data_IF_385619103558
#
_entry.id   IF_385619103558
#
_cell.length_a   1.000
_cell.length_b   1.000
_cell.length_c   1.000
_cell.angle_alpha   90.00
_cell.angle_beta   90.00
_cell.angle_gamma   90.00
#
_symmetry.space_group_name_H-M   'P 1'
#
loop_
_entity.id
_entity.type
_entity.pdbx_description
1 polymer ?
#
# COMPACT_ATOMS: atom_id res chain seq x y z
N UNK A 1 30.39 -4.45 -27.94
CA UNK A 1 29.34 -4.78 -27.67
C UNK A 1 28.70 -3.20 -27.32
N UNK A 2 28.44 -1.87 -27.86
CA UNK A 2 28.06 -0.46 -27.08
C UNK A 2 26.68 -1.05 -26.42
N UNK A 3 27.34 -0.81 -24.88
CA UNK A 3 26.55 -0.57 -23.80
C UNK A 3 25.18 0.12 -24.08
N UNK A 4 24.33 -0.12 -24.42
CA UNK A 4 22.93 0.40 -24.31
C UNK A 4 22.54 0.98 -23.05
N UNK A 5 22.66 2.54 -23.24
CA UNK A 5 22.64 3.97 -22.05
C UNK A 5 20.96 3.09 -21.39
N UNK A 6 21.59 3.62 -20.24
CA UNK A 6 20.12 3.27 -19.10
C UNK A 6 19.40 3.95 -19.33
N UNK A 7 17.83 3.53 -18.61
CA UNK A 7 16.72 3.87 -19.01
C UNK A 7 16.17 3.34 -17.84
N UNK A 8 15.68 4.24 -16.72
CA UNK A 8 15.36 4.23 -15.61
C UNK A 8 13.64 4.14 -15.64
N UNK A 9 12.52 3.72 -15.85
CA UNK A 9 10.94 4.15 -15.60
C UNK A 9 11.06 4.76 -13.92
N UNK A 10 10.04 5.76 -13.60
CA UNK A 10 9.42 6.14 -12.58
C UNK A 10 7.60 5.82 -12.92
N UNK A 11 7.09 5.33 -12.23
CA UNK A 11 5.97 5.20 -11.78
C UNK A 11 5.06 6.09 -10.67
N UNK A 12 4.03 6.61 -11.17
CA UNK A 12 3.10 7.23 -10.09
C UNK A 12 1.93 6.96 -10.30
N UNK A 13 1.25 6.45 -8.97
CA UNK A 13 -0.19 6.13 -8.59
C UNK A 13 -0.44 7.56 -7.95
N UNK A 14 -1.66 7.28 -7.70
CA UNK A 14 -2.74 8.59 -6.96
C UNK A 14 -3.43 7.97 -5.84
N UNK A 15 -3.05 7.89 -4.44
CA UNK A 15 -3.91 6.55 -3.93
C UNK A 15 -5.80 7.36 -3.75
N UNK A 16 -6.12 8.66 -3.70
CA UNK A 16 -7.37 8.94 -3.75
C UNK A 16 -8.20 8.56 -5.23
N UNK A 17 -7.72 7.76 -6.52
CA UNK A 17 -8.18 7.16 -7.48
C UNK A 17 -9.03 5.65 -7.07
N UNK A 18 -9.78 5.91 -6.71
CA UNK A 18 -10.52 4.70 -6.29
C UNK A 18 -11.92 5.03 -6.80
N UNK A 19 -12.39 4.71 -7.97
CA UNK A 19 -13.41 4.48 -8.77
C UNK A 19 -14.42 3.32 -9.61
N UNK A 20 -13.18 2.47 -8.96
CA UNK A 20 -14.33 0.81 -9.28
C UNK A 20 -13.15 0.08 -8.40
N UNK A 21 -13.65 -1.30 -9.13
CA UNK A 21 -12.88 -2.61 -8.01
C UNK A 21 -11.49 -3.27 -8.95
N UNK A 22 -11.22 -2.79 -10.16
CA UNK A 22 -10.39 -3.58 -10.87
C UNK A 22 -9.08 -2.60 -11.25
N UNK A 23 -8.00 -2.98 -11.53
CA UNK A 23 -6.60 -2.63 -11.56
C UNK A 23 -7.10 -0.97 -12.38
N UNK A 24 -7.92 -0.87 -13.49
CA UNK A 24 -8.26 0.42 -14.81
C UNK A 24 -8.84 1.54 -13.71
N UNK A 25 -9.31 1.05 -12.66
CA UNK A 25 -10.36 2.01 -12.13
C UNK A 25 -10.46 2.35 -10.62
N UNK A 26 -8.90 1.41 -10.31
CA UNK A 26 -8.34 1.77 -8.67
C UNK A 26 -6.98 1.44 -8.23
N UNK A 27 -6.35 2.73 -8.25
CA UNK A 27 -5.07 2.63 -7.73
C UNK A 27 -4.23 1.84 -6.82
N UNK A 28 -5.17 1.15 -5.51
CA UNK A 28 -4.37 0.69 -4.81
C UNK A 28 -4.47 -1.17 -5.38
N UNK A 29 -5.46 -1.21 -6.28
CA UNK A 29 -5.88 -2.71 -7.24
C UNK A 29 -4.39 -2.68 -8.08
N UNK A 30 -4.27 -1.42 -8.94
CA UNK A 30 -3.24 -1.47 -9.42
C UNK A 30 -1.80 -1.40 -8.96
N UNK A 31 -1.68 -0.90 -7.95
CA UNK A 31 -0.03 -0.59 -7.53
C UNK A 31 0.20 -2.07 -6.98
N UNK A 32 -0.83 -3.06 -6.30
CA UNK A 32 -0.25 -3.67 -5.72
C UNK A 32 0.07 -5.26 -6.84
N UNK A 33 -0.46 -5.05 -8.24
CA UNK A 33 -0.88 -6.08 -8.56
C UNK A 33 0.32 -5.72 -10.26
N UNK A 34 0.95 -4.31 -9.94
CA UNK A 34 1.73 -3.99 -11.01
C UNK A 34 3.19 -3.79 -9.99
N UNK A 35 3.11 -3.86 -8.96
CA UNK A 35 4.31 -4.15 -7.75
C UNK A 35 5.18 -5.49 -7.99
N UNK A 36 3.86 -6.87 -8.09
CA UNK A 36 3.82 -7.95 -8.13
C UNK A 36 4.52 -8.21 -9.73
N UNK A 37 3.97 -7.64 -10.23
CA UNK A 37 4.29 -7.99 -12.25
C UNK A 37 5.42 -7.34 -12.24
N UNK A 38 6.04 -6.63 -12.04
CA UNK A 38 7.47 -5.68 -12.14
C UNK A 38 8.39 -6.31 -11.20
N UNK A 39 8.22 -6.72 -9.91
CA UNK A 39 8.84 -8.36 -9.20
C UNK A 39 9.33 -9.36 -10.92
N UNK A 40 8.14 -9.65 -11.21
CA UNK A 40 8.35 -10.85 -11.75
C UNK A 40 9.59 -10.73 -13.27
N UNK A 41 9.08 -9.39 -14.00
CA UNK A 41 9.78 -8.69 -14.87
C UNK A 41 11.07 -8.61 -14.61
N UNK A 42 11.65 -8.97 -13.60
CA UNK A 42 13.10 -8.59 -12.83
C UNK A 42 13.71 -7.66 -12.23
N UNK A 43 12.81 -6.15 -12.28
CA UNK A 43 12.95 -5.18 -12.41
C UNK A 43 13.29 -4.57 -10.60
N UNK A 44 14.17 -4.23 -10.05
CA UNK A 44 14.60 -3.96 -8.97
C UNK A 44 14.11 -2.55 -8.54
N UNK A 45 12.90 -2.22 -7.17
CA UNK A 45 12.62 -1.00 -6.86
C UNK A 45 13.50 -0.27 -6.24
N UNK A 46 13.92 1.10 -6.55
CA UNK A 46 14.77 2.29 -5.86
C UNK A 46 14.07 3.37 -5.57
N UNK A 47 14.92 3.69 -4.83
CA UNK A 47 14.32 5.25 -3.76
C UNK A 47 14.72 6.03 -5.17
N UNK A 48 13.18 6.88 -5.06
CA UNK A 48 13.92 8.03 -6.17
C UNK A 48 15.03 9.00 -6.11
N UNK A 49 14.78 9.30 -4.94
CA UNK A 49 16.51 9.78 -4.41
C UNK A 49 17.55 9.55 -4.77
N UNK A 50 17.62 8.38 -4.93
CA UNK A 50 19.05 7.49 -5.20
C UNK A 50 19.51 7.71 -6.98
N UNK A 51 17.71 7.57 -7.90
CA UNK A 51 17.76 7.99 -9.09
C UNK A 51 17.75 9.18 -9.34
N UNK A 52 17.68 10.26 -8.75
CA UNK A 52 17.94 11.60 -9.07
C UNK A 52 19.52 11.71 -8.48
N UNK A 53 19.86 11.81 -7.59
CA UNK A 53 21.43 11.25 -7.13
C UNK A 53 22.35 10.95 -8.48
N UNK A 54 22.26 9.65 -8.84
CA UNK A 54 22.39 9.08 -9.86
C UNK A 54 22.79 9.79 -11.12
N UNK A 55 21.74 10.46 -11.71
CA UNK A 55 21.33 11.15 -12.63
C UNK A 55 22.47 12.60 -12.60
N UNK A 56 22.17 13.34 -10.98
CA UNK A 56 23.18 14.43 -10.96
C UNK A 56 25.22 13.99 -10.88
N UNK A 57 25.02 13.10 -10.80
CA UNK A 57 26.53 12.81 -10.74
C UNK A 57 27.11 11.58 -12.44
N UNK A 58 26.25 11.82 -12.98
CA UNK A 58 25.87 10.93 -14.58
C UNK A 58 26.63 9.31 -14.02
N UNK A 59 25.92 8.83 -13.38
CA UNK A 59 26.22 7.40 -13.16
C UNK A 59 24.72 6.75 -13.44
N UNK A 60 24.19 6.65 -13.78
CA UNK A 60 22.77 6.46 -14.32
C UNK A 60 22.56 5.01 -14.79
N UNK A 61 23.68 4.52 -15.39
CA UNK A 61 24.27 2.90 -15.75
C UNK A 61 24.10 2.18 -14.81
N UNK A 62 24.54 3.04 -13.15
CA UNK A 62 24.16 1.60 -12.16
C UNK A 62 22.90 1.29 -11.70
N UNK A 63 22.08 1.85 -12.02
CA UNK A 63 20.40 1.84 -11.99
C UNK A 63 19.99 0.89 -13.33
N UNK A 64 20.58 0.66 -14.47
CA UNK A 64 19.97 -0.53 -15.11
C UNK A 64 18.81 -1.76 -14.32
N UNK A 65 17.87 -1.90 -14.91
CA UNK A 65 17.27 -2.53 -14.55
C UNK A 65 16.35 -2.31 -13.72
N UNK A 66 16.37 -0.89 -13.15
CA UNK A 66 15.97 -0.32 -12.01
C UNK A 66 14.86 0.31 -12.06
N UNK A 67 13.92 0.50 -11.19
CA UNK A 67 12.35 1.24 -11.17
C UNK A 67 11.91 2.08 -10.24
N UNK A 68 11.69 3.50 -10.35
CA UNK A 68 11.28 4.12 -9.04
C UNK A 68 9.85 4.16 -8.88
N UNK A 69 8.85 4.23 -7.59
CA UNK A 69 7.66 4.38 -7.22
C UNK A 69 7.71 5.48 -6.57
N UNK A 70 6.24 5.73 -7.34
CA UNK A 70 5.67 7.87 -6.19
C UNK A 70 4.68 7.54 -6.20
N UNK A 71 3.66 8.49 -5.42
CA UNK A 71 2.32 8.68 -5.30
C UNK A 71 2.43 10.04 -5.37
N UNK A 72 1.08 10.39 -5.86
CA UNK A 72 1.25 11.89 -5.47
C UNK A 72 -0.10 12.63 -4.99
N UNK A 73 -0.39 14.16 -4.57
CA UNK A 73 -0.83 14.29 -3.58
C UNK A 73 -1.18 14.43 -1.83
N UNK A 74 -0.43 13.03 -1.55
CA UNK A 74 -0.44 12.93 0.16
C UNK A 74 -1.90 12.76 0.88
N UNK A 75 -2.56 11.87 0.38
CA UNK A 75 -3.79 11.70 1.20
C UNK A 75 -3.84 10.60 2.30
N UNK A 76 -4.59 10.87 2.84
CA UNK A 76 -4.32 9.54 4.17
C UNK A 76 -4.70 7.86 3.18
N UNK A 77 -5.13 7.41 2.74
CA UNK A 77 -4.92 6.44 1.87
C UNK A 77 -3.39 6.31 1.39
N UNK A 78 -2.47 6.87 1.30
CA UNK A 78 -1.00 6.70 1.37
C UNK A 78 -0.77 5.76 2.23
N UNK A 79 -1.27 5.66 3.70
CA UNK A 79 -0.62 5.48 4.55
C UNK A 79 -1.66 4.56 5.69
N UNK A 80 -3.11 5.22 5.75
CA UNK A 80 -4.02 4.31 6.60
C UNK A 80 -4.82 3.62 5.25
N UNK A 81 -5.22 2.10 6.33
CA UNK A 81 -6.49 1.35 5.26
C UNK A 81 -7.71 2.12 5.38
N UNK A 82 -8.10 2.12 4.58
CA UNK A 82 -9.34 3.53 4.96
C UNK A 82 -11.00 2.77 3.96
N UNK A 83 -12.02 2.98 4.69
CA UNK A 83 -13.40 2.75 4.22
C UNK A 83 -13.77 3.60 3.32
N UNK A 84 -13.89 3.29 1.55
CA UNK A 84 -14.16 3.81 0.42
C UNK A 84 -15.93 3.39 0.90
N UNK A 85 -16.68 4.93 0.60
CA UNK A 85 -17.99 4.87 0.78
C UNK A 85 -18.55 3.43 -0.15
N UNK A 86 -18.09 3.71 -1.52
CA UNK A 86 -19.06 3.29 -2.85
C UNK A 86 -18.04 1.70 -3.32
N UNK A 87 -16.78 1.57 -2.36
CA UNK A 87 -15.96 0.34 -3.30
C UNK A 87 -14.97 -0.09 -1.85
N UNK A 88 -15.90 0.20 -0.86
CA UNK A 88 -15.11 -1.13 0.60
C UNK A 88 -13.89 -0.69 1.07
N UNK A 89 -13.59 -1.48 2.07
CA UNK A 89 -12.08 -1.10 2.49
C UNK A 89 -10.95 -1.02 1.16
N UNK A 90 -10.31 0.05 1.60
CA UNK A 90 -9.18 0.22 0.63
C UNK A 90 -7.68 -0.26 1.66
N UNK A 91 -6.83 -0.80 0.87
CA UNK A 91 -5.54 -1.14 1.47
C UNK A 91 -4.50 -0.30 1.23
N UNK A 92 -3.83 0.52 2.53
CA UNK A 92 -3.29 1.97 2.12
C UNK A 92 -1.91 1.26 1.21
N UNK A 93 -1.00 2.37 0.28
CA UNK A 93 -0.26 2.16 -0.66
C UNK A 93 1.30 1.81 0.21
N UNK A 94 1.32 2.54 2.00
CA UNK A 94 2.11 1.86 2.55
C UNK A 94 2.27 0.69 3.22
N UNK A 95 1.11 -0.11 3.37
CA UNK A 95 0.46 -1.36 3.91
C UNK A 95 0.80 -2.45 2.84
N UNK A 96 0.22 -2.03 1.38
CA UNK A 96 0.66 -2.69 0.37
C UNK A 96 2.33 -3.30 0.54
N UNK A 97 3.06 -2.41 0.43
CA UNK A 97 4.64 -2.62 0.46
C UNK A 97 5.27 -3.48 1.67
N UNK A 98 4.90 -3.30 2.73
CA UNK A 98 4.44 -3.79 3.95
C UNK A 98 3.84 -5.56 3.64
N UNK A 99 2.59 -5.68 3.05
CA UNK A 99 2.27 -7.09 2.44
C UNK A 99 3.11 -7.70 1.60
N UNK A 100 3.87 -6.86 1.01
CA UNK A 100 4.65 -7.51 -0.13
C UNK A 100 6.21 -7.78 0.21
N UNK A 101 6.65 -7.08 1.49
CA UNK A 101 7.69 -7.80 2.13
C UNK A 101 7.49 -8.79 2.82
N UNK A 102 6.68 -8.63 3.76
CA UNK A 102 5.85 -10.23 4.30
C UNK A 102 5.94 -11.25 3.46
N UNK A 103 5.22 -11.17 2.30
CA UNK A 103 4.84 -12.28 1.51
C UNK A 103 6.40 -12.96 0.75
N UNK A 104 7.41 -11.48 0.22
CA UNK A 104 8.19 -12.27 -0.90
C UNK A 104 9.43 -12.41 0.08
N UNK A 105 9.60 -11.63 1.67
CA UNK A 105 10.94 -11.19 2.10
C UNK A 105 11.79 -10.26 1.75
N UNK A 106 12.33 -9.73 2.57
CA UNK A 106 13.03 -8.31 2.26
C UNK A 106 14.35 -8.79 0.85
N UNK A 107 14.52 -9.80 0.73
CA UNK A 107 15.77 -9.89 -0.46
C UNK A 107 15.09 -9.99 -1.92
N UNK A 108 14.14 -10.24 -1.86
CA UNK A 108 13.23 -10.42 -3.14
C UNK A 108 13.56 -8.55 -3.77
N UNK A 109 13.22 -7.47 -3.11
CA UNK A 109 12.96 -6.02 -3.28
C UNK A 109 13.86 -5.89 -1.77
N UNK A 110 15.31 -5.28 -1.99
CA UNK A 110 15.97 -5.40 -0.77
C UNK A 110 16.13 -3.20 -0.92
N UNK A 111 15.71 -3.05 -1.59
CA UNK A 111 15.44 -1.23 -1.34
C UNK A 111 13.82 -0.38 -1.84
N UNK A 112 13.16 -1.76 -1.18
CA UNK A 112 11.63 -1.51 -1.75
C UNK A 112 11.32 -0.32 -1.35
N UNK A 113 10.66 0.80 -2.00
CA UNK A 113 10.40 2.13 -1.22
C UNK A 113 9.75 2.56 -2.25
N UNK A 114 8.69 3.76 -2.14
CA UNK A 114 7.77 4.78 -2.41
C UNK A 114 8.36 6.11 -2.16
N UNK A 115 8.02 7.18 -2.66
CA UNK A 115 7.86 8.48 -2.96
C UNK A 115 6.34 8.75 -2.70
N UNK A 116 6.03 9.56 -1.66
CA UNK A 116 4.86 10.45 -1.87
C UNK A 116 5.00 12.20 -1.76
N UNK A 117 4.53 12.18 -3.31
CA UNK A 117 4.46 14.14 -3.02
C UNK A 117 3.23 14.40 -2.51
N UNK A 118 3.75 15.25 -1.72
CA UNK A 118 2.29 16.29 -0.45
C UNK A 118 1.85 17.55 -0.82
N UNK A 119 0.49 17.58 -1.11
CA UNK A 119 0.31 18.96 -0.90
C UNK A 119 0.56 19.64 0.68
N UNK A 120 1.19 20.82 0.53
CA UNK A 120 1.30 21.28 1.96
C UNK A 120 0.54 21.95 2.87
N UNK A 121 0.03 22.59 2.01
CA UNK A 121 -1.09 24.02 2.77
C UNK A 121 -2.36 23.15 3.66
N UNK A 122 -2.35 23.08 4.41
CA UNK A 122 -3.86 22.06 5.77
C UNK A 122 -4.90 23.12 5.20
N UNK A 123 -5.05 24.08 4.78
CA UNK A 123 -6.31 25.03 3.99
C UNK A 123 -7.07 24.18 2.89
N UNK A 124 -5.72 24.28 1.75
CA UNK A 124 -6.10 23.48 0.49
C UNK A 124 -6.29 22.14 0.88
N UNK A 125 -5.36 21.44 1.47
CA UNK A 125 -6.29 20.03 1.89
C UNK A 125 -7.42 20.11 2.06
N UNK A 126 -7.80 20.28 3.13
CA UNK A 126 -9.49 20.76 3.67
C UNK A 126 -10.27 21.48 2.54
N UNK A 127 -10.15 21.96 1.90
CA UNK A 127 -11.32 22.98 0.85
C UNK A 127 -10.69 21.35 -0.61
N UNK A 128 -9.78 20.69 -0.68
CA UNK A 128 -9.42 19.70 -1.93
C UNK A 128 -10.14 18.96 -1.16
N UNK A 129 -10.19 18.12 -0.22
CA UNK A 129 -10.95 17.16 0.66
C UNK A 129 -12.38 17.24 0.09
N UNK A 130 -13.10 18.34 0.68
CA UNK A 130 -14.19 18.70 0.54
C UNK A 130 -14.78 18.50 -1.27
N UNK A 131 -13.96 19.01 -1.97
CA UNK A 131 -14.39 19.40 -3.78
C UNK A 131 -14.32 18.28 -4.29
N UNK A 132 -13.05 17.17 -3.94
CA UNK A 132 -12.70 16.14 -5.00
C UNK A 132 -12.84 14.85 -4.03
N UNK A 133 -12.85 14.34 -2.49
CA UNK A 133 -12.67 13.57 -2.15
C UNK A 133 -13.86 13.41 -0.96
N UNK A 134 -15.14 14.56 -1.67
CA UNK A 134 -16.77 14.12 -1.06
C UNK A 134 -16.51 14.74 0.68
N UNK A 135 -15.61 15.46 0.83
CA UNK A 135 -15.68 16.06 2.34
C UNK A 135 -15.52 14.62 3.12
N UNK A 136 -14.76 13.75 3.34
CA UNK A 136 -14.50 12.21 4.22
C UNK A 136 -13.48 12.52 5.19
N UNK A 137 -13.03 13.99 5.14
CA UNK A 137 -11.53 14.01 5.74
C UNK A 137 -10.68 13.03 5.67
N UNK A 138 -10.25 12.79 4.54
CA UNK A 138 -9.16 11.81 4.35
C UNK A 138 -7.86 12.49 3.71
N UNK A 139 -7.84 13.86 4.23
CA UNK A 139 -6.23 14.45 3.44
C UNK A 139 -5.36 15.13 5.12
N UNK A 140 -5.01 14.24 6.36
CA UNK A 140 -4.12 14.69 7.06
C UNK A 140 -2.93 14.84 6.64
N UNK A 141 -1.80 15.10 7.52
CA UNK A 141 -0.51 15.33 7.29
C UNK A 141 0.18 14.57 8.80
N UNK A 142 -0.74 13.77 10.13
CA UNK A 142 -0.78 13.46 11.34
C UNK A 142 0.44 12.36 10.90
N UNK A 143 0.25 11.31 9.64
CA UNK A 143 1.14 9.97 9.74
C UNK A 143 2.38 10.45 8.91
N UNK A 144 2.63 11.70 8.22
CA UNK A 144 4.04 11.74 7.76
C UNK A 144 4.98 11.56 8.60
N UNK A 145 5.19 12.07 10.07
CA UNK A 145 6.04 11.68 10.12
C UNK A 145 6.45 10.16 10.74
N UNK A 146 5.01 9.72 10.50
CA UNK A 146 4.90 7.72 10.63
C UNK A 146 5.55 7.18 9.57
N UNK A 147 5.31 7.67 8.94
CA UNK A 147 6.13 7.01 6.96
C UNK A 147 7.01 6.62 7.33
N UNK A 148 7.74 7.84 7.53
CA UNK A 148 9.01 8.54 7.54
C UNK A 148 9.92 7.40 8.59
N UNK A 149 9.40 7.09 9.53
CA UNK A 149 10.12 6.31 10.41
C UNK A 149 9.68 4.51 10.23
N UNK A 150 8.64 4.45 9.37
CA UNK A 150 8.60 3.21 8.85
C UNK A 150 9.59 2.92 7.42
N UNK A 151 10.30 3.82 6.74
CA UNK A 151 11.31 3.81 5.81
C UNK A 151 10.71 3.12 4.83
N UNK A 152 9.65 2.65 4.50
CA UNK A 152 9.19 2.51 2.94
C UNK A 152 8.39 3.74 2.03
N UNK A 153 7.99 4.55 2.95
CA UNK A 153 7.53 5.48 2.01
C UNK A 153 8.17 6.65 2.40
N UNK A 154 8.56 7.85 1.61
CA UNK A 154 9.40 9.24 2.31
C UNK A 154 8.65 10.18 1.40
N UNK A 155 7.78 11.22 2.42
CA UNK A 155 6.87 12.14 2.29
C UNK A 155 8.02 13.55 1.44
N UNK A 156 7.58 13.80 0.56
CA UNK A 156 8.41 15.15 -0.40
C UNK A 156 7.36 16.02 -1.11
N UNK A 157 7.41 16.95 -1.40
CA UNK A 157 6.73 18.27 -1.82
C UNK A 157 6.22 17.92 -3.35
N UNK A 158 4.90 18.55 -2.84
CA UNK A 158 3.55 18.60 -3.89
C UNK A 158 3.07 20.14 -4.06
N UNK A 159 3.86 21.15 -3.49
CA UNK A 159 3.74 22.38 -4.15
C UNK A 159 2.54 22.47 -2.54
N UNK A 160 2.62 24.02 -2.10
CA UNK A 160 1.71 24.85 -1.39
C UNK A 160 -0.08 24.40 -1.45
N UNK A 161 -0.41 24.38 -2.58
CA UNK A 161 -1.73 24.40 -2.38
C UNK A 161 -2.34 23.69 -4.11
N UNK A 162 -1.20 23.16 -4.61
CA UNK A 162 -1.81 22.28 -6.01
C UNK A 162 -1.93 22.91 -7.23
N UNK A 163 -2.40 24.72 -7.13
CA UNK A 163 -2.26 25.49 -8.03
C UNK A 163 -3.83 24.98 -7.77
N UNK A 164 -4.75 24.46 -7.65
CA UNK A 164 -6.15 23.60 -7.83
C UNK A 164 -7.12 24.08 -8.47
N UNK A 165 -7.84 23.58 -9.42
CA UNK A 165 -8.58 24.64 -9.85
C UNK A 165 -9.93 24.47 -9.43
N UNK A 166 -10.37 23.34 -8.13
CA UNK A 166 -11.20 23.97 -6.94
C UNK A 166 -11.43 25.09 -5.62
N UNK A 167 -10.17 25.38 -5.81
CA UNK A 167 -9.58 26.42 -5.19
C UNK A 167 -10.19 28.03 -5.41
N UNK A 168 -10.93 28.85 -4.50
CA UNK A 168 -11.40 29.89 -4.83
C UNK A 168 -9.85 31.06 -4.79
N UNK A 169 -9.09 30.73 -4.10
CA UNK A 169 -7.74 31.47 -3.36
C UNK A 169 -6.27 30.82 -3.41
N UNK A 170 -5.97 30.28 -4.42
CA UNK A 170 -4.76 29.59 -4.28
C UNK A 170 -3.71 30.85 -4.25
N UNK A 171 -2.17 30.29 -3.55
CA UNK A 171 -1.54 31.69 -3.44
C UNK A 171 -1.06 31.76 -4.84
N UNK A 172 -0.95 31.47 -5.94
CA UNK A 172 -0.35 31.54 -7.12
C UNK A 172 -1.37 32.63 -8.26
N UNK A 173 -0.70 33.48 -8.71
CA UNK A 173 -1.53 33.95 -9.62
C UNK A 173 -1.68 33.27 -10.99
N UNK A 174 -0.86 31.78 -11.11
CA UNK A 174 -0.77 31.49 -12.59
C UNK A 174 -2.11 30.84 -12.93
N UNK A 175 -2.76 30.60 -13.55
CA UNK A 175 -4.19 29.88 -14.25
C UNK A 175 -4.45 28.68 -13.51
N UNK A 176 -5.09 28.31 -12.54
CA UNK A 176 -5.48 27.06 -11.91
C UNK A 176 -6.08 25.86 -12.62
N UNK A 177 -5.92 24.92 -12.17
CA UNK A 177 -5.63 23.64 -13.08
C UNK A 177 -4.47 23.23 -13.73
N UNK A 178 -3.80 23.82 -13.74
CA UNK A 178 -2.28 23.76 -14.41
C UNK A 178 -1.12 24.48 -13.39
N UNK A 179 0.06 23.83 -13.41
CA UNK A 179 1.67 24.50 -13.00
C UNK A 179 2.52 25.33 -13.59
N UNK A 180 2.02 26.00 -14.90
CA UNK A 180 2.64 26.96 -15.59
C UNK A 180 3.16 28.19 -14.70
N UNK A 181 4.42 27.98 -13.56
CA UNK A 181 4.91 29.16 -13.01
C UNK A 181 5.37 30.05 -13.62
N UNK A 182 5.60 30.99 -14.32
CA UNK A 182 6.70 31.94 -14.81
C UNK A 182 7.16 32.88 -13.76
N UNK A 183 7.13 33.04 -12.71
CA UNK A 183 7.69 34.12 -11.87
C UNK A 183 8.15 34.21 -10.31
N UNK A 184 9.10 34.57 -10.18
CA UNK A 184 9.77 34.57 -8.73
C UNK A 184 8.67 34.60 -7.65
N UNK A 185 7.62 35.41 -7.53
CA UNK A 185 6.75 35.42 -6.30
C UNK A 185 5.66 34.14 -6.57
N UNK A 186 5.07 33.72 -7.49
CA UNK A 186 4.22 32.51 -7.54
C UNK A 186 4.94 31.24 -7.03
N UNK A 187 6.30 31.64 -7.43
CA UNK A 187 7.59 30.01 -6.93
C UNK A 187 7.75 30.14 -5.86
N UNK A 188 7.87 31.18 -5.19
CA UNK A 188 8.38 31.38 -3.34
C UNK A 188 7.18 30.87 -3.16
N UNK A 189 5.57 31.28 -3.25
CA UNK A 189 4.48 30.86 -2.45
C UNK A 189 4.48 29.63 -2.35
N UNK A 190 4.56 29.03 -3.89
CA UNK A 190 4.25 27.25 -4.13
C UNK A 190 5.16 26.63 -3.47
N UNK A 191 6.47 26.92 -3.73
CA UNK A 191 7.78 25.86 -3.68
C UNK A 191 8.41 26.35 -2.32
N UNK A 192 9.02 27.85 -2.06
CA UNK A 192 9.79 28.12 -0.87
C UNK A 192 9.12 27.56 0.15
N UNK A 193 7.79 28.17 0.19
CA UNK A 193 7.09 28.11 1.62
C UNK A 193 6.66 26.19 2.00
N UNK A 194 6.40 25.92 1.18
CA UNK A 194 5.93 24.39 1.10
C UNK A 194 7.20 22.99 1.75
N UNK A 195 8.22 23.58 0.65
CA UNK A 195 9.48 22.81 1.51
C UNK A 195 10.08 23.35 2.94
N UNK A 196 9.86 24.37 3.46
CA UNK A 196 10.01 25.02 4.23
C UNK A 196 8.88 23.82 5.93
N UNK A 197 7.65 24.07 5.19
CA UNK A 197 7.22 23.63 6.19
C UNK A 197 6.84 22.12 6.33
N UNK A 198 6.68 21.45 5.04
CA UNK A 198 7.05 19.90 5.10
C UNK A 198 8.46 19.45 6.08
N UNK A 199 9.46 20.25 5.70
CA UNK A 199 10.47 19.59 6.69
C UNK A 199 10.34 19.51 8.55
N UNK A 200 8.94 20.36 8.29
CA UNK A 200 8.95 20.31 10.18
C UNK A 200 7.84 19.20 10.34
N UNK A 201 6.49 19.18 8.96
CA UNK A 201 5.96 17.99 9.17
C UNK A 201 6.62 16.42 8.90
N UNK A 202 7.76 16.33 8.09
CA UNK A 202 7.92 15.09 7.85
C UNK A 202 8.85 14.67 9.14
N UNK A 203 9.42 15.49 9.64
CA UNK A 203 10.66 15.29 11.20
C UNK A 203 11.93 14.17 10.44
N UNK A 204 11.90 14.51 9.24
CA UNK A 204 13.31 13.95 8.82
C UNK A 204 14.29 15.36 7.89
N UNK A 205 15.32 15.18 8.75
CA UNK A 205 16.68 15.73 7.95
C UNK A 205 16.78 15.43 6.07
N UNK A 206 17.73 16.21 5.55
CA UNK A 206 18.02 16.42 4.61
C UNK A 206 17.49 16.89 3.49
N UNK A 207 17.36 16.79 2.15
CA UNK A 207 17.27 17.37 0.46
C UNK A 207 15.47 16.80 1.02
N UNK A 208 14.86 18.03 -0.26
CA UNK A 208 13.71 17.84 -0.42
C UNK A 208 13.62 17.50 -2.13
N UNK A 209 12.75 16.15 -2.33
CA UNK A 209 12.24 16.10 -3.78
C UNK A 209 11.30 17.05 -3.79
N UNK A 210 10.79 17.50 -5.45
CA UNK A 210 9.44 18.43 -5.69
C UNK A 210 9.48 17.67 -6.90
N UNK A 211 7.57 17.35 -6.95
CA UNK A 211 6.79 16.90 -7.29
C UNK A 211 5.73 17.61 -8.41
N UNK A 212 5.96 18.09 -9.57
CA UNK A 212 5.14 19.17 -10.10
C UNK A 212 3.38 18.67 -10.51
N UNK A 213 2.59 19.69 -9.04
CA UNK A 213 1.42 19.69 -9.46
C UNK A 213 0.92 19.28 -11.31
N UNK A 214 0.17 18.28 -11.08
CA UNK A 214 -0.60 18.35 -12.65
C UNK A 214 0.32 17.41 -13.91
N UNK A 215 1.68 17.72 -13.28
CA UNK A 215 3.08 17.15 -14.15
C UNK A 215 3.70 18.16 -14.67
N UNK A 216 2.89 19.34 -15.00
CA UNK A 216 3.50 20.39 -15.72
C UNK A 216 4.69 21.02 -15.64
N UNK A 217 5.55 21.30 -16.77
CA UNK A 217 6.60 21.97 -16.35
C UNK A 217 7.00 23.01 -16.94
N UNK A 218 7.20 24.48 -16.50
CA UNK A 218 7.47 25.52 -16.81
C UNK A 218 9.20 25.57 -17.42
N UNK A 219 9.56 26.23 -18.35
CA UNK A 219 10.67 26.41 -18.61
C UNK A 219 11.20 27.50 -17.74
N UNK A 220 10.37 28.26 -17.11
CA UNK A 220 11.49 29.42 -16.25
C UNK A 220 11.18 28.27 -14.22
N UNK A 221 10.75 27.47 -14.62
CA UNK A 221 10.55 26.33 -13.13
C UNK A 221 11.94 25.81 -13.57
N UNK A 222 12.20 25.09 -14.77
CA UNK A 222 13.20 24.15 -14.93
C UNK A 222 14.90 24.48 -15.09
N UNK A 223 14.47 25.77 -15.89
CA UNK A 223 15.76 26.03 -16.55
C UNK A 223 16.48 27.46 -15.79
N UNK A 224 15.48 28.02 -15.26
CA UNK A 224 16.09 29.27 -14.54
C UNK A 224 15.75 29.38 -12.72
N UNK A 225 14.65 28.75 -12.61
CA UNK A 225 14.43 28.73 -11.17
C UNK A 225 14.84 28.09 -10.06
N UNK A 226 14.68 26.91 -10.48
CA UNK A 226 15.24 25.49 -9.92
C UNK A 226 16.78 25.71 -9.82
N UNK A 227 17.60 26.18 -10.86
CA UNK A 227 18.91 26.16 -10.92
C UNK A 227 19.78 27.25 -10.07
N UNK A 228 18.94 28.48 -10.01
CA UNK A 228 19.05 29.42 -8.78
C UNK A 228 18.55 29.11 -7.83
N UNK A 229 18.27 28.60 -7.09
CA UNK A 229 17.51 28.73 -5.84
C UNK A 229 17.49 27.17 -4.92
N UNK A 230 17.26 26.11 -6.00
CA UNK A 230 16.92 24.78 -5.58
C UNK A 230 18.35 24.12 -4.23
N UNK A 231 19.39 24.77 -4.26
CA UNK A 231 20.55 24.71 -3.31
C UNK A 231 20.35 25.34 -2.34
N UNK A 232 19.80 26.40 -2.12
CA UNK A 232 19.37 27.23 -1.00
C UNK A 232 17.94 26.76 -0.30
N UNK A 233 17.58 26.15 -0.97
CA UNK A 233 16.19 25.57 -0.51
C UNK A 233 16.47 24.03 0.11
N UNK A 234 17.61 23.48 -0.29
CA UNK A 234 18.06 22.15 -0.19
C UNK A 234 16.94 21.81 -0.73
N UNK A 235 16.50 21.50 -2.18
CA UNK A 235 15.75 20.72 -2.88
C UNK A 235 16.89 19.82 -4.33
N UNK A 236 16.42 18.54 -4.20
CA UNK A 236 17.81 17.83 -4.81
C UNK A 236 17.00 17.68 -6.12
N UNK A 237 15.85 17.43 -6.39
CA UNK A 237 15.54 17.10 -7.88
C UNK A 237 14.29 17.66 -8.44
N UNK A 238 13.32 17.93 -9.12
CA UNK A 238 11.98 18.09 -9.15
C UNK A 238 11.28 16.93 -10.76
N UNK A 239 10.49 16.60 -10.42
CA UNK A 239 9.80 15.15 -10.78
C UNK A 239 8.71 15.94 -11.79
N UNK A 240 8.32 15.55 -12.80
CA UNK A 240 6.95 15.52 -14.16
C UNK A 240 6.21 14.61 -14.01
N UNK A 241 5.32 14.71 -15.05
CA UNK A 241 4.32 13.50 -15.65
C UNK A 241 4.34 13.46 -17.17
N UNK A 242 4.36 14.81 -17.64
CA UNK A 242 4.23 15.07 -18.90
C UNK A 242 5.12 14.45 -20.01
N UNK A 243 6.16 14.00 -19.90
CA UNK A 243 6.93 13.01 -20.97
C UNK A 243 6.87 11.79 -20.73
N UNK A 244 6.20 10.82 -21.85
CA UNK A 244 6.62 9.75 -21.77
C UNK A 244 7.65 8.94 -21.83
N UNK A 245 8.44 9.34 -21.38
CA UNK A 245 9.79 8.51 -21.54
C UNK A 245 10.58 8.31 -19.83
N UNK A 246 11.11 7.40 -19.96
CA UNK A 246 12.08 6.84 -18.58
C UNK A 246 13.44 7.61 -18.71
N UNK A 247 13.71 7.76 -17.49
CA UNK A 247 15.13 8.62 -17.24
C UNK A 247 16.55 8.47 -17.61
N UNK A 248 17.11 9.09 -18.54
CA UNK A 248 18.03 8.52 -19.70
C UNK A 248 19.04 9.89 -18.93
N UNK A 249 20.33 9.93 -19.48
CA UNK A 249 21.71 10.31 -18.96
C UNK A 249 21.45 12.03 -18.93
N UNK A 250 20.78 12.18 -20.26
CA UNK A 250 20.26 13.65 -20.89
C UNK A 250 18.66 14.22 -20.41
N UNK A 251 18.03 13.43 -19.33
CA UNK A 251 16.82 14.15 -18.72
C UNK A 251 17.28 14.84 -17.78
N UNK A 252 16.56 16.29 -18.05
CA UNK A 252 16.79 17.31 -16.85
C UNK A 252 16.61 16.90 -15.62
N UNK A 253 17.34 17.33 -14.51
CA UNK A 253 17.06 16.90 -12.92
C UNK A 253 16.35 17.94 -12.23
N UNK A 254 15.69 18.85 -12.75
CA UNK A 254 14.86 19.74 -12.84
C UNK A 254 13.35 19.19 -13.31
N UNK A 255 13.18 18.28 -14.29
CA UNK A 255 12.10 17.82 -15.14
C UNK A 255 12.45 16.33 -15.21
N UNK A 256 12.38 15.24 -14.01
CA UNK A 256 13.00 13.75 -14.08
C UNK A 256 11.30 13.68 -14.84
N UNK A 257 11.15 12.82 -15.67
CA UNK A 257 10.07 12.42 -16.26
C UNK A 257 9.33 11.16 -15.30
N UNK A 258 8.09 11.05 -15.40
CA UNK A 258 7.20 9.44 -14.55
C UNK A 258 6.37 9.30 -15.45
N UNK A 259 5.79 8.09 -15.38
CA UNK A 259 4.64 7.87 -16.15
C UNK A 259 3.72 7.64 -15.42
N UNK A 260 2.06 7.77 -15.46
CA UNK A 260 0.72 7.84 -14.58
C UNK A 260 0.04 6.77 -15.07
N UNK A 261 -0.06 6.16 -13.80
CA UNK A 261 -1.42 5.05 -13.88
C UNK A 261 -2.91 5.52 -14.71
N UNK A 262 -3.26 4.92 -14.97
CA UNK A 262 -4.94 5.18 -15.43
C UNK A 262 -4.36 6.12 -17.09
N UNK A 263 -3.11 6.65 -16.69
CA UNK A 263 -2.76 7.26 -18.31
C UNK A 263 -2.34 6.62 -19.38
N UNK A 264 -1.42 6.11 -19.07
CA UNK A 264 -1.06 5.22 -19.75
C UNK A 264 -0.72 3.88 -19.69
N UNK A 265 -0.76 3.51 -18.99
CA UNK A 265 -1.70 1.82 -18.55
C UNK A 265 -2.68 1.72 -17.50
N UNK A 266 -3.83 0.60 -17.86
CA UNK A 266 -4.79 0.47 -16.92
C UNK A 266 -4.98 -1.26 -16.80
N UNK A 267 -3.77 -1.99 -17.79
CA UNK A 267 -3.69 -3.31 -16.99
C UNK A 267 -1.90 -3.53 -16.78
N UNK A 268 -1.76 -4.87 -15.94
CA UNK A 268 -0.52 -5.00 -15.86
C UNK A 268 0.21 -5.18 -17.60
N UNK A 269 -0.02 -6.07 -18.43
CA UNK A 269 0.28 -6.32 -19.34
C UNK A 269 0.17 -4.97 -20.58
N UNK A 270 -0.38 -4.17 -20.16
CA UNK A 270 -0.07 -2.88 -21.00
C UNK A 270 0.94 -1.99 -20.09
N UNK A 271 1.05 -2.11 -18.65
CA UNK A 271 2.25 -1.76 -18.29
C UNK A 271 3.91 -2.40 -18.55
N UNK A 272 3.70 -3.88 -19.10
CA UNK A 272 4.89 -4.49 -19.54
C UNK A 272 5.46 -3.76 -21.13
N UNK A 273 4.18 -3.79 -21.85
CA UNK A 273 4.46 -3.36 -23.34
C UNK A 273 4.91 -1.78 -23.18
N UNK A 274 4.46 -0.32 -22.27
CA UNK A 274 4.85 0.60 -21.81
C UNK A 274 6.32 0.35 -21.30
N UNK A 275 6.93 -0.28 -20.23
CA UNK A 275 8.09 -0.68 -20.37
C UNK A 275 8.83 -0.96 -21.52
N UNK A 276 8.74 -2.00 -22.39
CA UNK A 276 9.69 -2.28 -23.35
C UNK A 276 9.39 -1.46 -24.23
N UNK A 277 8.60 -0.55 -24.75
CA UNK A 277 8.54 0.70 -25.75
C UNK A 277 9.81 1.55 -25.33
N UNK A 278 9.60 1.91 -23.70
CA UNK A 278 10.52 2.81 -23.22
C UNK A 278 11.52 2.45 -22.88
N UNK A 279 12.02 0.87 -23.31
CA UNK A 279 13.03 0.42 -23.50
C UNK A 279 14.03 -0.04 -22.06
N UNK A 280 13.30 -0.01 -20.95
CA UNK A 280 13.73 -0.63 -19.99
C UNK A 280 13.82 -2.21 -19.73
N UNK A 281 12.66 -3.07 -20.62
CA UNK A 281 12.91 -4.12 -20.37
C UNK A 281 13.90 -4.27 -21.47
N UNK A 282 14.17 -5.91 -21.51
CA UNK A 282 14.95 -6.35 -22.60
C UNK A 282 13.86 -6.56 -23.69
N UNK A 283 14.27 -6.25 -24.83
CA UNK A 283 13.57 -7.09 -26.15
C UNK A 283 13.70 -8.52 -25.86
N UNK A 284 12.18 -9.17 -26.25
CA UNK A 284 11.92 -10.57 -26.16
C UNK A 284 12.77 -10.86 -27.82
N UNK A 285 14.03 -12.00 -27.71
CA UNK A 285 14.53 -12.12 -28.80
C UNK A 285 13.27 -12.44 -29.61
N UNK A 286 13.54 -12.14 -30.78
CA UNK A 286 12.21 -12.53 -31.98
C UNK A 286 12.49 -13.83 -32.14
N UNK A 287 11.28 -14.60 -31.84
CA UNK A 287 11.50 -15.98 -32.12
C UNK A 287 12.22 -16.30 -32.85
N UNK A 288 12.80 -17.23 -33.24
CA UNK A 288 13.95 -17.25 -33.89
C UNK A 288 12.80 -18.73 -34.06
N UNK A 289 11.72 -18.89 -34.28
CA UNK A 289 11.08 -20.06 -35.12
C UNK A 289 12.40 -21.23 -35.15
N UNK A 290 12.69 -22.34 -34.33
CA UNK A 290 13.16 -23.14 -34.30
C UNK A 290 11.92 -24.66 -35.05
N UNK A 291 12.28 -24.65 -36.40
CA UNK A 291 11.62 -25.17 -37.36
C UNK A 291 11.35 -26.98 -36.47
N UNK A 292 11.96 -27.34 -35.46
CA UNK A 292 12.20 -28.92 -34.83
C UNK A 292 10.96 -29.04 -33.32
N UNK A 293 10.61 -27.51 -33.44
CA UNK A 293 8.62 -28.17 -32.59
C UNK A 293 7.70 -28.21 -32.79
N UNK A 294 7.66 -29.51 -33.81
CA UNK A 294 6.44 -29.84 -34.99
C UNK A 294 6.61 -31.13 -34.81
N UNK A 295 6.68 -32.18 -33.60
CA UNK A 295 6.32 -33.48 -33.37
C UNK A 295 6.63 -33.33 -31.68
N UNK A 296 5.62 -33.29 -30.88
CA UNK A 296 4.75 -34.03 -29.90
C UNK A 296 4.00 -33.17 -29.51
N UNK A 297 2.41 -33.28 -29.58
CA UNK A 297 0.86 -32.63 -29.41
C UNK A 297 -0.07 -33.26 -30.14
N UNK A 298 -0.30 -34.16 -30.37
CA UNK A 298 -1.87 -34.78 -30.44
C UNK A 298 -1.26 -36.13 -28.93
N UNK A 299 -2.16 -35.65 -28.04
CA UNK A 299 -2.39 -36.24 -26.80
C UNK A 299 -3.51 -35.61 -26.67
N UNK A 300 -4.77 -36.09 -26.98
CA UNK A 300 -6.36 -36.32 -26.67
C UNK A 300 -6.34 -35.84 -25.20
N UNK A 301 -6.17 -34.57 -24.56
CA UNK A 301 -6.84 -33.94 -23.74
C UNK A 301 -7.92 -34.10 -22.57
N UNK A 302 -8.63 -35.00 -22.48
CA UNK A 302 -9.95 -35.26 -21.95
C UNK A 302 -9.77 -33.46 -21.25
N UNK A 303 -10.90 -33.19 -21.13
CA UNK A 303 -10.68 -31.65 -20.31
C UNK A 303 -10.87 -31.74 -19.05
N UNK A 304 -10.04 -31.61 -18.26
CA UNK A 304 -9.71 -31.37 -16.48
C UNK A 304 -10.82 -30.98 -15.82
N UNK A 305 -11.54 -31.62 -15.40
CA UNK A 305 -12.43 -30.49 -14.39
C UNK A 305 -11.99 -29.62 -13.89
N UNK A 306 -12.56 -28.20 -14.30
CA UNK A 306 -11.85 -27.32 -13.05
C UNK A 306 -11.62 -27.11 -12.07
N UNK A 307 -10.71 -27.04 -11.54
CA UNK A 307 -10.36 -27.61 -10.19
C UNK A 307 -11.56 -25.94 -9.88
N UNK A 308 -12.19 -26.12 -8.90
CA UNK A 308 -12.73 -25.01 -7.73
C UNK A 308 -12.07 -23.78 -7.87
N UNK A 309 -12.06 -22.49 -8.05
CA UNK A 309 -11.10 -21.68 -7.00
C UNK A 309 -10.96 -22.01 -5.71
N UNK A 310 -9.67 -21.66 -5.54
CA UNK A 310 -8.96 -21.78 -3.53
C UNK A 310 -9.84 -20.79 -3.08
N UNK A 311 -10.65 -21.08 -1.90
CA UNK A 311 -11.35 -20.22 -1.11
C UNK A 311 -9.79 -18.87 -0.61
N UNK A 312 -9.01 -19.32 -0.67
CA UNK A 312 -7.61 -18.27 0.17
C UNK A 312 -7.26 -17.27 -1.08
N UNK A 313 -7.51 -17.66 -2.02
CA UNK A 313 -8.17 -16.08 -3.49
C UNK A 313 -9.02 -15.12 -2.61
N UNK A 314 -10.03 -15.46 -2.06
CA UNK A 314 -10.87 -14.33 -1.80
C UNK A 314 -11.05 -13.40 -0.25
N UNK A 315 -9.99 -13.97 0.73
CA UNK A 315 -10.14 -13.90 1.62
C UNK A 315 -8.47 -13.37 2.18
N UNK A 316 -8.08 -12.00 2.72
CA UNK A 316 -7.04 -11.55 3.17
C UNK A 316 -7.58 -11.25 4.79
N UNK A 317 -6.54 -11.13 5.63
CA UNK A 317 -6.60 -10.75 6.68
C UNK A 317 -5.67 -9.55 6.79
N UNK A 318 -5.69 -8.69 7.41
CA UNK A 318 -4.99 -7.31 7.51
C UNK A 318 -4.93 -6.81 9.14
N UNK A 319 -3.47 -6.25 9.07
CA UNK A 319 -2.94 -5.71 10.09
C UNK A 319 -3.64 -4.25 9.74
N UNK A 320 -4.52 -3.16 10.79
CA UNK A 320 -5.23 -2.12 10.26
C UNK A 320 -4.94 -1.05 11.60
N UNK A 321 -4.51 0.29 11.36
CA UNK A 321 -4.08 1.36 11.89
C UNK A 321 -5.58 1.49 12.60
N UNK A 322 -5.86 1.67 11.70
CA UNK A 322 -7.99 2.65 12.20
C UNK A 322 -8.69 1.75 12.35
N UNK A 323 -8.83 0.71 12.83
CA UNK A 323 -9.85 -0.34 13.26
C UNK A 323 -11.40 0.04 13.61
N UNK A 324 -11.57 1.09 14.07
CA UNK A 324 -12.82 1.62 14.41
C UNK A 324 -13.59 2.21 13.33
N UNK A 325 -12.72 2.69 12.37
CA UNK A 325 -13.47 3.40 10.80
C UNK A 325 -13.50 1.55 9.81
N UNK A 326 -13.02 0.92 10.49
CA UNK A 326 -13.08 -0.34 9.38
C UNK A 326 -14.44 -1.38 9.81
N UNK A 327 -14.24 -1.60 11.19
CA UNK A 327 -14.71 -2.95 11.78
C UNK A 327 -15.43 -2.18 13.38
N UNK A 328 -15.69 -1.16 13.42
CA UNK A 328 -16.28 -0.78 14.43
C UNK A 328 -18.07 -0.88 14.46
N UNK A 329 -18.25 -0.91 13.63
CA UNK A 329 -19.98 -1.00 13.26
C UNK A 329 -20.34 -2.73 14.05
N UNK A 330 -19.02 -3.44 12.98
CA UNK A 330 -19.61 -5.07 13.39
C UNK A 330 -18.94 -5.43 14.88
N UNK A 331 -17.81 -4.49 15.23
CA UNK A 331 -17.55 -4.38 17.07
C UNK A 331 -18.67 -4.06 17.86
N UNK A 332 -19.41 -3.25 17.60
CA UNK A 332 -20.31 -2.83 18.26
C UNK A 332 -21.25 -3.09 18.26
N UNK A 333 -21.95 -4.03 17.00
CA UNK A 333 -22.93 -5.10 17.24
C UNK A 333 -22.68 -6.33 17.88
N UNK A 334 -21.66 -6.62 18.19
CA UNK A 334 -21.44 -8.35 18.54
C UNK A 334 -21.05 -7.18 20.39
N UNK A 335 -20.38 -6.90 20.93
CA UNK A 335 -20.03 -6.67 22.09
C UNK A 335 -20.91 -5.39 23.15
N UNK A 336 -21.57 -4.36 22.17
CA UNK A 336 -22.11 -2.99 21.82
C UNK A 336 -21.57 -2.51 22.50
N UNK A 337 -20.18 -2.20 22.29
CA UNK A 337 -19.42 -1.04 22.67
C UNK A 337 -18.27 -0.87 21.95
N UNK A 338 -17.49 0.55 21.59
CA UNK A 338 -16.22 0.49 20.90
C UNK A 338 -15.92 -0.16 21.02
N UNK A 339 -14.70 -0.86 19.95
CA UNK A 339 -13.30 -0.92 19.77
C UNK A 339 -12.40 -0.27 20.75
N UNK A 340 -12.05 -1.17 21.61
CA UNK A 340 -11.06 -0.51 22.63
C UNK A 340 -9.89 -0.08 21.88
N UNK A 341 -8.91 0.74 22.33
CA UNK A 341 -7.33 0.91 22.09
C UNK A 341 -6.59 -0.14 22.49
N UNK A 342 -5.89 -0.94 21.31
CA UNK A 342 -5.02 -2.12 21.44
C UNK A 342 -3.96 -2.10 20.27
N UNK A 343 -3.07 -2.24 20.99
CA UNK A 343 -1.64 -1.96 19.50
C UNK A 343 -1.81 -2.70 18.15
N UNK A 344 -2.54 -3.87 18.48
CA UNK A 344 -2.50 -4.66 16.90
C UNK A 344 -4.18 -4.92 17.16
N UNK A 345 -4.64 -4.42 15.68
CA UNK A 345 -6.03 -5.11 15.04
C UNK A 345 -6.05 -5.78 13.99
N UNK A 346 -6.81 -6.78 13.77
CA UNK A 346 -6.81 -7.46 12.69
C UNK A 346 -7.76 -7.50 12.20
N UNK A 347 -8.08 -7.56 10.44
CA UNK A 347 -9.53 -7.94 10.08
C UNK A 347 -9.26 -8.28 8.79
N UNK A 348 -10.64 -9.48 8.46
CA UNK A 348 -10.86 -10.11 7.11
C UNK A 348 -11.33 -9.72 6.60
N UNK A 349 -10.76 -9.37 5.11
CA UNK A 349 -11.61 -8.67 4.08
C UNK A 349 -11.72 -9.89 3.01
N UNK A 350 -13.39 -10.33 2.80
CA UNK A 350 -14.06 -10.47 1.94
C UNK A 350 -13.87 -9.87 0.18
N UNK A 351 -13.09 -10.63 -0.72
CA UNK A 351 -13.34 -10.30 -1.60
C UNK A 351 -14.18 -11.15 -2.58
N UNK A 352 -15.32 -10.57 -2.99
CA UNK A 352 -16.15 -11.66 -4.08
C UNK A 352 -15.79 -11.70 -5.55
N UNK A 353 -15.98 -12.62 -5.75
CA UNK A 353 -15.63 -13.45 -7.52
C UNK A 353 -15.91 -12.62 -8.14
N UNK A 354 -15.48 -12.39 -9.31
CA UNK A 354 -15.49 -11.65 -10.48
C UNK A 354 -17.20 -12.19 -10.85
N UNK A 355 -18.07 -11.39 -11.77
CA UNK A 355 -19.32 -12.00 -11.81
C UNK A 355 -20.45 -12.18 -11.14
N UNK A 356 -19.92 -12.31 -9.55
CA UNK A 356 -20.95 -12.31 -8.51
C UNK A 356 -21.83 -10.93 -8.51
N UNK A 357 -22.76 -11.32 -7.70
CA UNK A 357 -24.09 -10.28 -7.29
C UNK A 357 -23.24 -8.54 -6.59
N UNK A 358 -22.66 -9.42 -5.53
CA UNK A 358 -21.96 -8.71 -4.68
C UNK A 358 -20.48 -8.01 -5.55
N UNK A 359 -19.91 -6.80 -5.67
CA UNK A 359 -18.67 -6.33 -6.36
C UNK A 359 -17.96 -5.91 -5.40
N UNK A 360 -18.23 -5.67 -4.10
CA UNK A 360 -17.55 -5.03 -2.79
C UNK A 360 -16.83 -5.72 -2.05
N UNK A 361 -15.53 -5.64 -2.12
CA UNK A 361 -14.88 -6.37 -1.15
C UNK A 361 -15.41 -5.66 0.29
N UNK A 362 -15.70 -6.46 1.77
CA UNK A 362 -15.93 -5.71 2.87
C UNK A 362 -15.03 -6.79 3.97
N UNK A 363 -15.49 -6.25 5.38
CA UNK A 363 -14.85 -6.79 6.76
C UNK A 363 -16.19 -7.65 7.35
N UNK A 364 -15.25 -9.04 7.17
CA UNK A 364 -16.65 -10.18 7.39
C UNK A 364 -16.26 -10.64 9.02
N UNK A 365 -14.98 -10.63 8.68
CA UNK A 365 -14.31 -10.62 10.69
C UNK A 365 -13.34 -9.83 11.31
N UNK A 366 -13.16 -9.82 12.45
CA UNK A 366 -12.33 -8.37 13.27
C UNK A 366 -12.22 -9.40 14.54
N UNK A 367 -10.24 -9.28 14.72
CA UNK A 367 -9.88 -9.72 16.00
C UNK A 367 -9.04 -8.81 16.76
N UNK A 368 -8.55 -8.53 17.92
CA UNK A 368 -7.14 -7.61 18.17
C UNK A 368 -6.19 -8.32 19.30
N UNK A 369 -5.07 -8.15 19.45
CA UNK A 369 -4.02 -8.69 19.76
C UNK A 369 -3.32 -7.61 20.77
N UNK A 370 -3.17 -7.83 22.21
CA UNK A 370 -2.75 -6.87 23.18
C UNK A 370 -1.32 -7.61 23.19
N UNK A 371 -0.31 -7.24 23.05
CA UNK A 371 0.57 -7.19 23.50
C UNK A 371 1.36 -6.51 25.29
N UNK A 372 1.87 -8.01 25.73
CA UNK A 372 2.53 -8.14 26.83
C UNK A 372 3.75 -8.89 26.85
N UNK A 373 4.64 -8.64 28.21
CA UNK A 373 6.12 -8.96 28.03
C UNK A 373 6.30 -10.23 27.80
N UNK A 374 6.44 -11.07 26.74
CA UNK A 374 6.75 -12.47 26.83
C UNK A 374 5.46 -13.14 26.68
N UNK A 375 4.32 -12.43 26.03
CA UNK A 375 2.92 -13.01 25.34
C UNK A 375 2.34 -12.11 25.01
N UNK A 376 0.97 -12.18 23.96
CA UNK A 376 -0.06 -11.63 23.98
C UNK A 376 -1.45 -11.91 24.04
N UNK A 377 -2.28 -11.34 24.22
CA UNK A 377 -3.65 -11.62 24.89
C UNK A 377 -4.78 -11.02 23.91
N UNK A 378 -5.43 -12.48 23.08
CA UNK A 378 -6.26 -12.24 22.29
C UNK A 378 -7.33 -11.71 22.56
N UNK A 379 -8.18 -11.33 21.59
CA UNK A 379 -9.79 -10.74 22.43
C UNK A 379 -10.37 -9.89 21.10
N UNK A 380 -11.83 -9.77 21.74
CA UNK A 380 -12.59 -9.24 20.71
C UNK A 380 -13.43 -9.45 19.49
N UNK A 381 -12.93 -10.99 19.53
CA UNK A 381 -13.30 -11.75 18.22
C UNK A 381 -14.28 -11.97 17.46
N UNK A 382 -15.26 -11.48 16.14
CA UNK A 382 -16.42 -10.93 15.88
C UNK A 382 -16.30 -11.19 14.46
N UNK A 383 -17.32 -11.83 14.46
CA UNK A 383 -17.94 -12.20 12.90
C UNK A 383 -19.13 -11.46 12.33
N UNK A 384 -19.15 -11.05 11.11
CA UNK A 384 -20.81 -10.67 10.46
C UNK A 384 -21.14 -12.21 9.83
N UNK A 385 -21.66 -13.06 10.43
CA UNK A 385 -22.73 -13.97 10.34
C UNK A 385 -23.34 -13.92 8.58
N UNK A 386 -23.90 -12.63 8.55
CA UNK A 386 -24.53 -12.51 7.40
C UNK A 386 -24.04 -12.57 6.40
N UNK A 387 -22.40 -12.22 5.80
CA UNK A 387 -21.81 -12.58 5.16
C UNK A 387 -21.58 -13.98 4.83
N UNK A 388 -21.73 -15.03 5.26
CA UNK A 388 -22.14 -16.33 4.56
C UNK A 388 -22.99 -16.75 3.56
N UNK A 389 -24.22 -15.74 3.91
CA UNK A 389 -25.47 -15.87 3.06
C UNK A 389 -25.03 -15.39 1.82
N UNK A 390 -23.84 -14.46 1.14
CA UNK A 390 -23.38 -14.13 0.24
C UNK A 390 -22.92 -15.20 -0.35
N UNK A 391 -22.11 -16.06 0.07
CA UNK A 391 -20.84 -16.72 -0.52
C UNK A 391 -21.35 -17.40 -1.46
N UNK A 392 -21.23 -17.77 -2.51
CA UNK A 392 -20.86 -18.49 -3.76
C UNK A 392 -20.83 -20.51 -2.94
N UNK A 393 -22.03 -21.11 -3.58
CA UNK A 393 -22.32 -22.22 -2.43
C UNK A 393 -20.67 -23.24 -2.30
N UNK A 394 -20.04 -23.15 -3.14
CA UNK A 394 -18.90 -23.67 -3.42
C UNK A 394 -17.70 -23.07 -1.96
N UNK A 395 -17.62 -21.82 -1.94
CA UNK A 395 -17.11 -20.93 -1.35
C UNK A 395 -17.48 -21.18 -0.05
N UNK A 396 -18.48 -21.03 -0.07
CA UNK A 396 -19.21 -21.50 1.95
C UNK A 396 -18.82 -22.66 2.20
N UNK A 397 -19.28 -23.72 0.98
CA UNK A 397 -18.32 -25.40 1.52
C UNK A 397 -16.91 -24.92 2.01
N UNK A 398 -16.23 -24.76 1.24
CA UNK A 398 -14.44 -24.66 1.27
C UNK A 398 -14.18 -23.57 2.82
N UNK A 399 -15.17 -22.40 2.99
CA UNK A 399 -14.68 -21.44 4.17
C UNK A 399 -14.99 -22.57 5.51
N UNK A 400 -16.05 -22.98 5.22
CA UNK A 400 -17.06 -24.09 6.64
C UNK A 400 -16.50 -25.09 7.11
N UNK A 401 -15.37 -25.84 5.87
CA UNK A 401 -14.43 -26.69 6.14
C UNK A 401 -13.03 -26.39 6.38
N UNK A 402 -12.74 -25.48 6.36
CA UNK A 402 -11.66 -24.41 7.07
C UNK A 402 -11.91 -24.12 8.15
N UNK A 403 -12.74 -24.31 8.76
CA UNK A 403 -12.98 -23.96 10.48
C UNK A 403 -14.27 -22.46 10.49
N UNK A 404 -14.54 -21.74 9.21
CA UNK A 404 -15.31 -20.52 8.96
C UNK A 404 -14.63 -19.65 9.62
N UNK A 405 -14.88 -17.77 9.61
CA UNK A 405 -14.17 -16.61 9.44
C UNK A 405 -13.51 -16.46 10.53
N UNK A 406 -14.50 -16.96 11.78
CA UNK A 406 -13.21 -16.91 13.09
C UNK A 406 -11.93 -17.66 12.82
N UNK A 407 -12.01 -18.89 12.34
CA UNK A 407 -10.88 -19.47 12.81
C UNK A 407 -10.06 -18.49 11.82
N UNK A 408 -10.31 -18.37 10.08
CA UNK A 408 -9.58 -18.00 9.34
C UNK A 408 -8.83 -16.35 9.86
N UNK A 409 -9.37 -15.38 10.78
CA UNK A 409 -9.03 -14.14 10.90
C UNK A 409 -8.21 -14.52 12.35
N UNK A 410 -8.54 -15.21 12.94
CA UNK A 410 -7.69 -15.81 14.29
C UNK A 410 -6.44 -16.73 14.02
N UNK A 411 -6.27 -17.62 13.59
CA UNK A 411 -5.15 -18.10 12.13
C UNK A 411 -4.20 -17.50 12.12
N UNK A 412 -4.62 -16.49 10.92
CA UNK A 412 -3.82 -15.58 10.39
C UNK A 412 -3.36 -14.37 10.90
N UNK A 413 -4.38 -13.97 12.11
CA UNK A 413 -3.49 -12.99 13.34
C UNK A 413 -2.33 -13.21 13.68
N UNK A 414 -2.19 -14.76 14.41
CA UNK A 414 -1.41 -15.61 15.06
C UNK A 414 0.15 -15.60 14.08
N UNK A 415 -0.52 -15.35 12.97
CA UNK A 415 1.10 -15.67 11.97
C UNK A 415 1.69 -14.71 12.07
N UNK A 416 0.95 -13.40 12.08
CA UNK A 416 1.47 -11.89 12.18
C UNK A 416 1.79 -11.65 13.62
N UNK A 417 1.72 -12.25 14.30
CA UNK A 417 2.77 -12.40 16.01
C UNK A 417 4.02 -11.93 16.12
N UNK A 418 4.46 -12.50 15.17
CA UNK A 418 6.07 -12.00 14.81
C UNK A 418 6.82 -13.26 15.82
N UNK A 419 7.83 -12.90 16.62
CA UNK A 419 8.43 -13.62 17.84
C UNK A 419 7.94 -13.75 18.88
N UNK A 420 6.60 -13.72 19.15
CA UNK A 420 5.55 -14.02 20.78
C UNK A 420 5.46 -15.02 20.56
N UNK A 421 6.12 -16.17 22.16
CA UNK A 421 6.15 -17.18 22.30
C UNK A 421 4.89 -17.47 22.43
N UNK A 422 3.34 -17.29 22.84
CA UNK A 422 2.34 -17.53 23.48
C UNK A 422 1.37 -16.64 22.65
N UNK A 423 -0.07 -17.14 22.59
CA UNK A 423 -1.37 -16.02 22.95
C UNK A 423 -2.30 -16.74 23.86
N UNK A 424 -2.74 -15.71 24.69
CA UNK A 424 -3.79 -16.42 25.24
C UNK A 424 -5.31 -15.83 25.08
N UNK A 425 -6.48 -16.62 25.31
CA UNK A 425 -7.55 -16.14 25.04
C UNK A 425 -8.49 -16.10 26.31
N UNK A 426 -9.30 -15.36 26.45
CA UNK A 426 -10.62 -15.55 27.66
C UNK A 426 -11.53 -15.87 27.11
N UNK A 427 -12.12 -16.81 26.75
CA UNK A 427 -13.00 -17.45 26.64
C UNK A 427 -14.21 -17.98 27.29
N UNK A 428 -15.43 -17.17 27.30
CA UNK A 428 -16.43 -16.89 27.61
C UNK A 428 -17.75 -18.02 27.18
N UNK A 429 -17.78 -18.13 26.09
CA UNK A 429 -18.25 -18.49 25.16
C UNK A 429 -17.79 -20.06 24.49
N UNK A 430 -18.92 -20.77 23.75
CA UNK A 430 -18.60 -21.79 23.59
C UNK A 430 -18.42 -22.16 22.19
N UNK A 431 -18.94 -21.37 21.44
CA UNK A 431 -18.62 -21.29 19.72
C UNK A 431 -17.22 -20.64 19.64
N UNK A 432 -16.99 -19.72 20.64
CA UNK A 432 -15.62 -18.63 20.59
C UNK A 432 -14.57 -20.05 20.62
N UNK A 433 -14.75 -20.74 21.87
CA UNK A 433 -13.90 -21.73 22.37
C UNK A 433 -13.47 -22.31 20.95
N UNK A 434 -14.73 -23.33 20.60
CA UNK A 434 -14.24 -24.38 19.49
C UNK A 434 -13.47 -23.62 18.34
N UNK A 435 -14.13 -22.33 18.15
CA UNK A 435 -12.89 -21.96 17.07
C UNK A 435 -11.06 -21.81 18.02
N UNK A 436 -11.33 -21.56 18.94
CA UNK A 436 -9.80 -21.21 19.13
C UNK A 436 -9.30 -22.65 19.63
N UNK A 437 -10.06 -23.94 19.92
CA UNK A 437 -9.12 -24.92 19.73
C UNK A 437 -9.15 -25.10 18.28
N UNK A 438 -9.78 -25.12 17.44
CA UNK A 438 -9.31 -25.23 15.96
C UNK A 438 -8.12 -24.78 15.34
N UNK A 439 -8.16 -23.58 15.90
CA UNK A 439 -6.51 -22.74 15.20
C UNK A 439 -5.52 -23.02 16.27
N UNK A 440 -5.52 -24.31 17.16
CA UNK A 440 -4.86 -24.82 17.88
C UNK A 440 -4.24 -23.92 19.51
N UNK A 441 -5.55 -23.46 19.93
CA UNK A 441 -5.58 -23.37 21.31
C UNK A 441 -5.62 -24.28 22.38
N UNK A 442 -5.25 -24.93 23.23
CA UNK A 442 -5.55 -25.51 24.50
C UNK A 442 -5.89 -25.05 25.69
N UNK A 443 -6.43 -25.98 26.67
CA UNK A 443 -6.84 -25.02 27.75
C UNK A 443 -5.40 -25.32 28.68
N UNK A 444 -5.31 -24.27 29.87
CA UNK A 444 -4.33 -24.10 30.93
C UNK A 444 -4.85 -24.67 32.00
N UNK A 445 -5.92 -25.19 32.04
CA UNK A 445 -6.52 -25.80 33.31
C UNK A 445 -6.73 -24.89 34.08
N UNK A 446 -6.91 -23.42 33.87
CA UNK A 446 -7.51 -22.37 34.25
C UNK A 446 -9.30 -21.46 33.99
N UNK A 447 -10.34 -22.30 34.26
CA UNK A 447 -10.76 -21.66 34.05
C UNK A 447 -11.12 -20.44 32.53
N UNK A 448 -11.87 -20.55 31.51
CA UNK A 448 -11.91 -19.75 30.64
C UNK A 448 -10.49 -19.44 30.00
N UNK A 449 -9.60 -19.23 30.36
CA UNK A 449 -8.19 -19.25 29.98
C UNK A 449 -7.51 -20.17 28.68
N UNK A 450 -6.85 -20.21 28.00
CA UNK A 450 -6.76 -20.55 26.71
C UNK A 450 -5.17 -20.11 26.40
N UNK A 451 -4.33 -21.27 25.52
CA UNK A 451 -3.07 -20.68 25.24
C UNK A 451 -2.86 -21.02 23.92
N UNK A 452 -2.12 -20.87 23.31
CA UNK A 452 -1.74 -20.89 21.82
C UNK A 452 -0.28 -20.51 22.09
N UNK A 453 0.58 -22.22 21.91
CA UNK A 453 2.27 -22.09 22.04
C UNK A 453 2.39 -21.66 20.71
N UNK A 454 3.28 -20.28 20.48
CA UNK A 454 3.60 -20.41 18.90
C UNK A 454 5.19 -20.37 18.50
N UNK A 455 5.82 -20.99 19.64
CA UNK A 455 6.92 -21.60 19.96
C UNK A 455 7.32 -22.56 21.16
N UNK A 456 8.12 -23.76 20.82
CA UNK A 456 8.40 -24.60 21.94
C UNK A 456 9.16 -23.51 23.03
N UNK A 457 8.22 -24.30 24.40
CA UNK A 457 8.93 -23.75 25.61
C UNK A 457 8.97 -24.64 26.61
N UNK A 458 10.15 -24.59 27.66
CA UNK A 458 10.63 -25.15 28.75
C UNK A 458 8.91 -25.57 29.56
N UNK A 459 8.27 -26.81 30.25
CA UNK A 459 7.26 -26.43 30.97
C UNK A 459 7.61 -25.30 32.17
N UNK A 460 8.69 -25.05 32.90
CA UNK A 460 8.64 -23.79 33.46
C UNK A 460 8.19 -22.68 32.83
N UNK A 461 8.72 -22.14 31.88
CA UNK A 461 8.66 -21.00 31.26
C UNK A 461 6.75 -20.73 31.22
N UNK A 462 6.13 -22.20 30.54
CA UNK A 462 4.96 -21.97 30.18
C UNK A 462 3.77 -22.09 31.36
N UNK A 463 4.33 -22.52 32.52
CA UNK A 463 3.47 -22.40 34.00
C UNK A 463 3.49 -20.81 34.09
N UNK A 464 4.86 -19.99 34.32
CA UNK A 464 5.01 -18.35 34.22
C UNK A 464 4.21 -17.80 33.50
N UNK A 465 4.35 -18.18 32.00
CA UNK A 465 3.55 -17.14 31.24
C UNK A 465 1.95 -17.64 31.64
N UNK A 466 1.44 -18.79 31.64
CA UNK A 466 0.26 -19.01 32.43
C UNK A 466 -0.02 -18.54 33.33
N UNK A 467 0.56 -18.64 34.63
CA UNK A 467 0.39 -17.96 35.87
C UNK A 467 0.23 -16.21 35.53
N UNK A 468 1.12 -15.57 34.77
CA UNK A 468 0.70 -13.77 33.98
C UNK A 468 -0.46 -14.09 33.69
N UNK A 469 -0.80 -14.61 32.14
CA UNK A 469 -1.71 -14.29 31.61
C UNK A 469 -2.86 -14.78 32.73
N UNK A 470 -2.96 -15.30 33.51
CA UNK A 470 -4.11 -15.34 34.52
C UNK A 470 -4.37 -14.37 35.68
N UNK A 471 -3.63 -13.75 36.31
CA UNK A 471 -3.52 -12.47 37.06
C UNK A 471 -4.27 -11.33 35.94
N UNK A 472 -4.36 -11.15 34.72
CA UNK A 472 -4.60 -9.86 34.05
C UNK A 472 -6.30 -10.06 33.75
N UNK A 473 -6.70 -11.60 33.87
CA UNK A 473 -8.17 -11.68 33.35
C UNK A 473 -9.03 -10.61 34.15
N UNK A 474 -10.32 -10.68 33.85
CA UNK A 474 -10.67 -11.31 32.38
C UNK A 474 -10.35 -9.72 31.73
N UNK A 475 -10.06 -9.86 30.49
CA UNK A 475 -9.11 -9.33 29.50
C UNK A 475 -10.29 -8.99 28.10
#
# INVERSE_FOLDING_TARGET
MLRRAARVPILTWHASDVAGPDHGSNDHVAFREDLEHLTRLGLRVVPLAAIARSLARGELSSLEGCIGLSFDDGTDFDFHDMPHPQWGPQRSMSNILADFRARHGKDTQPSLHATAFAVVSPEARRKLDEACLIGCRWWHDDWYAAAERRGTIAIECHSWDHNHASLSDSVSRAPRGGFMIDNDADAEAEISEATRVLRTLRKRDGDVLFGYPYGDVSDFLARDWFPRRAESLGIAAAFSADDEEPVHASSSLWAIPRFTARHQWKTPGELERLLREAGALPRPLGRITSLFARRAAIATTVPAAEALPDWRDYFQTWEVNDAKALAGELFRKSFGHDIPDMAHHYVLVYSPPAGSDDVQPRIVAYVHQLPKEGFHLCGGMCVDERAYRTFPKWLFGQVRDAGGLATLVTSDSMQMLGDSPAAFGYVGDSKARAADLRTGFVDTGIDLLMVKWLKPLPEEEKRRLVERAAALMPF
#
